data_IF_268391733405
#
_entry.id   IF_268391733405
#
_cell.length_a   1.000
_cell.length_b   1.000
_cell.length_c   1.000
_cell.angle_alpha   90.00
_cell.angle_beta   90.00
_cell.angle_gamma   90.00
#
_symmetry.space_group_name_H-M   'P 1'
#
loop_
_entity.id
_entity.type
_entity.pdbx_description
1 polymer ?
#
# COMPACT_ATOMS: atom_id res chain seq x y z
N UNK A 1 -27.32 63.30 -65.56
CA UNK A 1 -26.30 62.64 -64.76
C UNK A 1 -25.97 62.66 -63.21
N UNK A 2 -27.01 61.98 -62.68
CA UNK A 2 -26.99 62.73 -60.87
C UNK A 2 -27.21 61.43 -60.41
N UNK A 3 -26.05 60.83 -59.16
CA UNK A 3 -25.86 60.08 -57.55
C UNK A 3 -25.66 58.44 -58.19
N UNK A 4 -24.99 58.16 -58.23
CA UNK A 4 -24.63 56.83 -57.77
C UNK A 4 -23.21 56.40 -56.53
N UNK A 5 -22.99 57.01 -56.52
CA UNK A 5 -21.90 57.48 -55.44
C UNK A 5 -21.98 57.36 -53.72
N UNK A 6 -23.46 57.34 -53.09
CA UNK A 6 -23.25 57.70 -51.80
C UNK A 6 -24.52 56.27 -50.84
N UNK A 7 -24.18 55.29 -51.80
CA UNK A 7 -25.00 53.89 -51.23
C UNK A 7 -23.22 53.02 -50.57
N UNK A 8 -22.19 53.56 -50.94
CA UNK A 8 -21.20 52.28 -50.48
C UNK A 8 -20.25 52.97 -49.55
N UNK A 9 -20.37 54.15 -49.01
CA UNK A 9 -20.38 54.58 -47.48
C UNK A 9 -20.90 53.84 -46.33
N UNK A 10 -21.89 53.65 -46.26
CA UNK A 10 -23.08 53.45 -45.04
C UNK A 10 -22.62 52.02 -44.43
N UNK A 11 -21.83 51.03 -45.21
CA UNK A 11 -22.15 49.43 -45.16
C UNK A 11 -20.63 49.59 -44.54
N UNK A 12 -19.40 50.01 -45.11
CA UNK A 12 -18.21 50.01 -44.04
C UNK A 12 -18.18 50.89 -42.93
N UNK A 13 -18.95 51.49 -42.41
CA UNK A 13 -19.10 52.02 -41.07
C UNK A 13 -19.88 51.18 -39.92
N UNK A 14 -20.69 50.48 -40.97
CA UNK A 14 -21.29 49.32 -39.76
C UNK A 14 -20.45 48.06 -39.73
N UNK A 15 -19.83 47.89 -40.79
CA UNK A 15 -19.26 46.38 -40.73
C UNK A 15 -17.51 46.81 -39.77
N UNK A 16 -16.94 47.46 -39.93
CA UNK A 16 -15.86 47.97 -39.04
C UNK A 16 -16.22 48.01 -37.72
N UNK A 17 -16.63 48.23 -36.90
CA UNK A 17 -17.18 48.32 -35.49
C UNK A 17 -17.31 47.01 -35.37
N UNK A 18 -18.54 45.91 -35.98
CA UNK A 18 -19.15 44.52 -35.68
C UNK A 18 -17.69 44.05 -35.55
N UNK A 19 -16.69 43.75 -36.53
CA UNK A 19 -15.52 43.30 -37.02
C UNK A 19 -14.50 43.48 -35.70
N UNK A 20 -14.56 44.74 -34.96
CA UNK A 20 -13.88 45.11 -33.70
C UNK A 20 -14.04 44.48 -32.84
N UNK A 21 -15.58 44.40 -32.73
CA UNK A 21 -15.85 43.69 -31.35
C UNK A 21 -15.67 42.10 -31.72
N UNK A 22 -15.99 41.40 -32.75
CA UNK A 22 -15.93 40.15 -33.03
C UNK A 22 -14.28 40.11 -32.45
N UNK A 23 -13.25 40.38 -32.57
CA UNK A 23 -11.87 40.47 -32.47
C UNK A 23 -11.58 40.77 -30.90
N UNK A 24 -12.05 41.62 -29.95
CA UNK A 24 -12.10 41.55 -28.96
C UNK A 24 -13.08 40.94 -28.17
N UNK A 25 -14.07 40.14 -28.89
CA UNK A 25 -14.31 39.00 -27.96
C UNK A 25 -13.72 37.62 -28.07
N UNK A 26 -13.10 37.32 -29.25
CA UNK A 26 -11.90 36.19 -29.47
C UNK A 26 -11.00 36.42 -28.89
N UNK A 27 -9.99 37.89 -28.39
CA UNK A 27 -8.98 37.97 -28.18
C UNK A 27 -9.49 37.54 -26.24
N UNK A 28 -10.36 38.56 -25.88
CA UNK A 28 -10.87 37.88 -24.52
C UNK A 28 -11.30 36.68 -24.50
N UNK A 29 -11.84 36.02 -25.19
CA UNK A 29 -11.91 34.52 -25.11
C UNK A 29 -10.23 33.50 -25.06
N UNK A 30 -9.67 33.91 -25.68
CA UNK A 30 -8.15 33.36 -25.61
C UNK A 30 -8.05 33.10 -24.35
N UNK A 31 -7.80 35.04 -24.07
CA UNK A 31 -7.34 35.21 -22.40
C UNK A 31 -8.00 34.99 -21.46
N UNK A 32 -9.20 34.26 -21.40
CA UNK A 32 -10.09 33.11 -20.33
C UNK A 32 -9.73 31.91 -20.70
N UNK A 33 -9.23 31.40 -21.66
CA UNK A 33 -9.15 30.12 -21.50
C UNK A 33 -7.11 30.07 -21.51
N UNK A 34 -6.41 31.05 -21.75
CA UNK A 34 -4.94 31.12 -21.06
C UNK A 34 -5.27 30.90 -19.36
N UNK A 35 -5.91 31.95 -19.47
CA UNK A 35 -6.08 32.20 -17.83
C UNK A 35 -6.79 30.74 -17.09
N UNK A 36 -7.77 30.34 -17.39
CA UNK A 36 -8.34 28.89 -17.00
C UNK A 36 -7.21 28.13 -17.09
N UNK A 37 -6.15 28.06 -18.06
CA UNK A 37 -5.08 27.18 -18.25
C UNK A 37 -4.19 27.41 -17.31
N UNK A 38 -3.88 28.28 -17.01
CA UNK A 38 -2.65 29.14 -16.61
C UNK A 38 -3.09 28.37 -14.34
N UNK A 39 -4.29 28.36 -14.09
CA UNK A 39 -4.96 28.07 -12.79
C UNK A 39 -5.16 26.53 -12.86
N UNK A 40 -4.76 25.47 -13.83
CA UNK A 40 -4.67 24.22 -13.57
C UNK A 40 -3.38 24.18 -12.66
N UNK A 41 -3.09 24.69 -11.31
CA UNK A 41 -2.25 24.69 -10.74
C UNK A 41 -2.27 22.76 -10.16
N UNK A 42 -1.25 22.61 -10.23
CA UNK A 42 -0.84 21.24 -9.88
C UNK A 42 -1.41 20.97 -8.75
N UNK A 43 -3.06 20.15 -9.22
CA UNK A 43 -3.65 19.57 -7.63
C UNK A 43 -3.10 18.83 -6.99
N UNK A 44 -2.61 19.02 -5.94
CA UNK A 44 -1.48 18.58 -4.69
C UNK A 44 -2.83 17.17 -4.68
N UNK A 45 -2.72 16.13 -4.48
CA UNK A 45 -3.11 14.75 -4.29
C UNK A 45 -3.26 14.97 -2.80
N UNK A 46 -4.72 15.00 -2.33
CA UNK A 46 -4.93 14.79 -0.83
C UNK A 46 -4.55 13.42 -0.41
N UNK A 47 -4.36 13.25 1.40
CA UNK A 47 -4.01 12.57 2.28
C UNK A 47 -4.72 11.54 1.87
N UNK A 48 -6.02 11.03 1.64
CA UNK A 48 -7.10 10.16 1.05
C UNK A 48 -6.86 9.88 -0.45
N UNK A 49 -6.32 10.30 -1.49
CA UNK A 49 -6.06 9.87 -2.52
C UNK A 49 -4.30 9.30 -2.11
N UNK A 50 -3.39 10.11 -1.77
CA UNK A 50 -2.07 9.54 -1.35
C UNK A 50 -2.40 7.82 -0.85
N UNK A 51 -3.18 8.10 0.43
CA UNK A 51 -3.74 6.74 0.88
C UNK A 51 -4.46 5.58 0.17
N UNK A 52 -4.96 5.70 -0.60
CA UNK A 52 -5.38 4.70 -2.23
C UNK A 52 -4.37 4.61 -2.99
N UNK A 53 -3.52 5.33 -3.65
CA UNK A 53 -2.06 5.00 -4.07
C UNK A 53 -1.51 3.88 -3.28
N UNK A 54 -1.14 4.21 -1.89
CA UNK A 54 -0.22 3.52 -1.41
C UNK A 54 -0.92 2.43 -1.37
N UNK A 55 -1.81 1.94 -0.68
CA UNK A 55 -3.12 0.42 -0.94
C UNK A 55 -2.84 -0.10 -2.20
N UNK A 56 -3.15 0.88 -3.17
CA UNK A 56 -2.87 0.22 -5.04
C UNK A 56 -1.57 -0.52 -4.95
N UNK A 57 -0.43 0.12 -4.64
CA UNK A 57 0.84 -0.61 -4.54
C UNK A 57 0.60 -2.08 -3.55
N UNK A 58 0.14 -2.01 -2.57
CA UNK A 58 -0.03 -3.01 -1.57
C UNK A 58 -0.64 -4.09 -2.06
N UNK A 59 -1.57 -4.12 -3.08
CA UNK A 59 -2.63 -5.12 -3.63
C UNK A 59 -1.46 -5.78 -4.73
N UNK A 60 -0.99 -4.80 -5.77
CA UNK A 60 0.12 -5.04 -6.91
C UNK A 60 1.12 -5.79 -5.90
N UNK A 61 1.19 -5.87 -4.56
CA UNK A 61 2.91 -6.14 -4.20
C UNK A 61 3.48 -5.76 -4.53
N UNK A 62 3.57 -4.23 -5.09
CA UNK A 62 4.57 -3.74 -5.14
C UNK A 62 5.30 -2.68 -3.85
N UNK A 63 6.08 -3.37 -3.43
CA UNK A 63 6.34 -2.74 -1.69
C UNK A 63 7.55 -1.37 -2.30
N UNK A 64 8.00 -1.58 -3.23
CA UNK A 64 9.44 -0.81 -3.60
C UNK A 64 8.47 0.84 -4.05
N UNK A 65 7.23 0.77 -4.51
CA UNK A 65 6.44 1.89 -4.86
C UNK A 65 6.03 2.46 -3.57
N UNK A 66 5.34 1.82 -2.35
CA UNK A 66 5.44 2.05 -1.11
C UNK A 66 6.06 2.48 -0.47
N UNK A 67 7.62 2.08 -0.70
CA UNK A 67 8.37 2.64 0.09
C UNK A 67 9.01 4.15 -0.14
N UNK A 68 8.92 4.51 -0.87
CA UNK A 68 8.70 5.77 -2.31
C UNK A 68 7.85 6.83 -1.30
N UNK A 69 6.77 6.21 -0.54
CA UNK A 69 5.66 7.20 -0.39
C UNK A 69 5.93 7.45 0.63
N UNK A 70 6.80 7.02 1.71
CA UNK A 70 6.98 7.29 3.08
C UNK A 70 7.61 8.91 3.40
N UNK A 71 7.61 9.30 4.16
CA UNK A 71 8.51 10.63 4.65
C UNK A 71 9.71 10.29 4.96
N UNK A 72 10.12 11.32 4.91
CA UNK A 72 11.88 11.27 5.64
C UNK A 72 12.17 10.63 6.79
N UNK A 73 11.38 11.23 7.45
CA UNK A 73 11.36 10.66 8.98
C UNK A 73 11.34 9.00 9.19
N UNK A 74 10.41 8.66 8.63
CA UNK A 74 10.22 7.32 8.22
C UNK A 74 11.10 6.49 7.62
N UNK A 75 11.83 6.80 6.84
CA UNK A 75 13.03 6.62 5.77
C UNK A 75 14.53 6.81 6.08
N UNK A 76 14.14 7.08 7.29
CA UNK A 76 15.53 6.92 8.49
C UNK A 76 15.77 5.49 9.38
N UNK A 77 14.42 5.46 9.79
CA UNK A 77 13.89 4.59 10.44
C UNK A 77 14.23 2.94 9.91
N UNK A 78 13.76 3.28 9.08
CA UNK A 78 14.03 1.71 8.47
C UNK A 78 14.37 1.91 6.84
N UNK A 79 15.42 0.99 6.36
CA UNK A 79 15.88 1.02 5.24
C UNK A 79 14.71 0.38 4.02
N UNK A 80 15.59 0.53 2.51
CA UNK A 80 14.27 0.27 1.99
C UNK A 80 13.97 -1.62 1.81
N UNK A 81 15.40 -1.89 2.43
CA UNK A 81 14.83 -3.68 2.17
C UNK A 81 14.56 -4.47 3.57
N UNK A 82 14.44 -3.57 4.70
CA UNK A 82 13.85 -4.00 5.17
C UNK A 82 12.63 -3.74 5.66
N UNK A 83 12.04 -2.79 4.95
CA UNK A 83 10.56 -2.35 4.77
C UNK A 83 9.96 -3.46 3.82
N UNK A 84 10.76 -3.65 2.82
CA UNK A 84 10.25 -4.87 1.57
C UNK A 84 9.95 -5.46 2.29
N UNK A 85 11.52 -6.51 2.74
CA UNK A 85 11.52 -7.62 3.47
C UNK A 85 9.85 -7.46 4.72
N UNK A 86 10.03 -6.94 5.19
CA UNK A 86 9.08 -7.10 6.36
C UNK A 86 7.61 -7.35 6.10
N UNK A 87 7.25 -5.97 4.95
CA UNK A 87 5.42 -6.05 4.70
C UNK A 87 5.29 -7.46 3.80
N UNK A 88 6.51 -8.10 3.06
CA UNK A 88 6.45 -9.01 2.08
C UNK A 88 6.14 -10.12 3.30
N UNK A 89 7.00 -10.41 4.31
CA UNK A 89 7.00 -12.06 4.87
C UNK A 89 5.62 -11.58 5.87
N UNK A 90 4.93 -10.25 5.93
CA UNK A 90 3.98 -10.28 6.62
C UNK A 90 2.96 -10.69 5.96
N UNK A 91 2.39 -10.31 4.67
CA UNK A 91 1.72 -10.13 4.26
C UNK A 91 1.42 -11.70 3.01
N UNK A 92 2.68 -12.32 2.63
CA UNK A 92 2.30 -13.59 2.04
C UNK A 92 2.51 -14.47 3.06
N UNK A 93 3.25 -14.47 4.54
CA UNK A 93 2.99 -15.37 5.79
C UNK A 93 1.90 -15.47 6.06
N UNK A 94 0.73 -14.53 5.94
CA UNK A 94 -0.48 -14.80 6.14
C UNK A 94 -1.53 -15.23 5.26
N UNK A 95 -0.81 -15.12 4.04
CA UNK A 95 -1.34 -15.58 2.50
C UNK A 95 -2.72 -14.30 2.31
N UNK A 96 -1.82 -12.68 2.86
CA UNK A 96 -3.43 -12.34 2.82
C UNK A 96 -3.53 -12.07 0.60
N UNK A 97 -4.95 -12.01 0.51
CA UNK A 97 -5.61 -11.80 -1.11
C UNK A 97 -6.66 -11.04 -0.71
N UNK A 98 -7.22 -10.50 -1.51
CA UNK A 98 -8.83 -10.00 -1.56
C UNK A 98 -8.30 -8.66 -0.73
N UNK A 99 -7.48 -7.54 -0.54
CA UNK A 99 -7.02 -6.40 0.01
C UNK A 99 -8.26 -5.56 0.18
N UNK A 100 -8.80 -5.18 0.69
CA UNK A 100 -10.15 -4.03 0.17
C UNK A 100 -9.41 -2.53 1.38
N UNK A 101 -9.18 -1.72 1.35
CA UNK A 101 -9.36 -0.68 2.23
C UNK A 101 -10.31 0.61 1.71
N UNK A 102 -11.34 0.68 3.12
CA UNK A 102 -12.51 1.98 2.43
C UNK A 102 -12.33 3.11 3.87
N UNK A 103 -11.92 4.46 2.90
CA UNK A 103 -11.28 5.59 4.07
C UNK A 103 -12.77 6.01 4.51
N UNK A 104 -12.91 6.10 5.81
CA UNK A 104 -13.67 6.23 6.81
C UNK A 104 -13.71 7.77 7.02
N UNK A 105 -11.97 8.75 6.98
CA UNK A 105 -12.64 10.02 7.37
C UNK A 105 -11.18 10.66 7.29
N UNK A 106 -11.12 11.67 6.95
CA UNK A 106 -9.57 12.67 7.29
C UNK A 106 -9.69 13.60 8.30
N UNK A 107 -9.01 13.65 9.20
CA UNK A 107 -8.57 14.98 10.20
C UNK A 107 -7.62 15.63 10.68
N UNK A 108 -7.45 16.33 10.36
CA UNK A 108 -6.35 17.42 10.75
C UNK A 108 -5.69 17.83 12.12
N UNK A 109 -4.51 17.08 12.55
CA UNK A 109 -3.95 17.28 13.87
C UNK A 109 -3.65 18.73 13.90
N UNK A 110 -4.37 19.53 14.44
CA UNK A 110 -4.45 21.08 14.21
C UNK A 110 -2.45 21.27 14.79
N UNK A 111 -2.14 20.83 15.95
CA UNK A 111 -0.55 21.39 16.01
C UNK A 111 0.33 21.09 15.47
N UNK A 112 0.50 20.05 14.65
CA UNK A 112 1.34 19.32 14.28
C UNK A 112 1.38 19.74 12.13
N UNK A 113 0.49 20.04 11.83
CA UNK A 113 0.15 19.59 10.11
C UNK A 113 0.13 17.97 9.72
N UNK A 114 -0.07 17.33 10.46
CA UNK A 114 -0.47 16.04 10.50
C UNK A 114 -1.66 15.83 9.93
N UNK A 115 -1.98 15.06 8.60
CA UNK A 115 -3.15 14.86 8.41
C UNK A 115 -3.83 13.25 8.42
N UNK A 116 -4.52 12.78 9.26
CA UNK A 116 -4.62 11.28 9.68
C UNK A 116 -6.20 11.09 8.72
N UNK A 117 -5.82 9.53 8.21
CA UNK A 117 -6.93 9.07 7.33
C UNK A 117 -7.06 8.21 8.01
N UNK A 118 -8.29 7.89 8.31
CA UNK A 118 -8.78 6.62 8.91
C UNK A 118 -9.69 5.46 8.27
N UNK A 119 -9.13 3.90 7.99
CA UNK A 119 -9.68 3.36 7.31
C UNK A 119 -10.00 2.48 7.74
N UNK A 120 -10.87 1.78 7.17
CA UNK A 120 -10.97 -0.17 7.11
C UNK A 120 -10.46 -0.82 6.85
N UNK A 121 -10.09 -1.72 6.98
CA UNK A 121 -9.37 -2.56 5.99
C UNK A 121 -10.07 -4.09 6.48
N UNK A 122 -10.25 -5.06 5.45
CA UNK A 122 -10.89 -6.18 5.11
C UNK A 122 -10.00 -6.68 4.17
N UNK A 123 -9.56 -8.32 4.22
CA UNK A 123 -8.71 -9.31 3.75
C UNK A 123 -9.02 -10.41 4.00
N UNK A 124 -8.89 -11.11 3.01
CA UNK A 124 -8.86 -12.77 3.11
C UNK A 124 -7.18 -13.45 3.32
N UNK A 125 -7.52 -14.48 4.15
CA UNK A 125 -6.01 -14.84 4.53
C UNK A 125 -6.23 -16.59 5.30
N UNK A 126 -5.52 -17.47 5.55
CA UNK A 126 -4.97 -18.32 5.74
C UNK A 126 -5.63 -19.18 6.80
N UNK A 127 -5.92 -17.72 7.82
CA UNK A 127 -6.82 -17.63 8.90
C UNK A 127 -8.43 -17.42 8.94
N UNK A 128 -8.54 -17.31 7.75
CA UNK A 128 -10.19 -16.27 7.06
C UNK A 128 -9.68 -15.01 7.22
N UNK A 129 -11.42 -14.68 7.16
CA UNK A 129 -11.48 -13.25 6.75
C UNK A 129 -11.12 -12.19 8.09
N UNK A 130 -9.74 -11.21 7.59
CA UNK A 130 -9.42 -10.62 8.65
C UNK A 130 -10.48 -8.95 8.52
N UNK A 131 -10.74 -8.47 9.18
CA UNK A 131 -11.47 -6.98 9.71
C UNK A 131 -10.69 -6.17 10.71
N UNK A 132 -10.15 -5.06 10.03
CA UNK A 132 -9.73 -3.99 11.60
C UNK A 132 -9.97 -2.61 10.91
N UNK A 133 -10.25 -1.53 11.89
CA UNK A 133 -10.14 -0.05 11.91
C UNK A 133 -8.57 0.09 12.23
N UNK A 134 -7.77 0.79 11.19
CA UNK A 134 -7.11 1.83 11.08
C UNK A 134 -6.99 3.11 11.31
N UNK A 135 -5.64 4.03 11.61
CA UNK A 135 -5.37 5.41 10.76
C UNK A 135 -3.74 5.28 9.90
N UNK A 136 -3.42 6.24 9.17
CA UNK A 136 -2.54 6.24 8.84
C UNK A 136 -2.08 7.70 9.15
N UNK A 137 -1.04 8.37 9.44
CA UNK A 137 -0.61 9.97 9.76
C UNK A 137 -0.03 10.31 8.20
N UNK A 138 -0.08 11.18 8.22
CA UNK A 138 0.07 12.17 6.30
C UNK A 138 0.91 13.45 7.28
N UNK A 139 2.37 13.71 6.62
CA UNK A 139 2.43 15.60 6.72
C UNK A 139 3.23 15.65 5.23
N UNK A 140 3.23 17.18 4.83
CA UNK A 140 3.27 17.39 3.74
C UNK A 140 4.91 17.65 3.54
N UNK A 141 5.77 17.40 2.59
CA UNK A 141 7.20 17.25 2.45
C UNK A 141 7.31 17.96 1.34
N UNK A 142 8.36 18.60 1.32
CA UNK A 142 8.78 19.23 -0.48
C UNK A 142 9.14 18.16 -0.91
N UNK A 143 8.28 17.92 -2.22
CA UNK A 143 8.96 16.42 -3.06
C UNK A 143 10.43 17.10 -3.49
N UNK A 144 11.19 16.00 -3.05
CA UNK A 144 12.39 15.66 -3.55
C UNK A 144 12.38 15.42 -5.16
N UNK A 145 12.23 15.91 -5.82
CA UNK A 145 12.07 15.68 -7.34
C UNK A 145 14.07 15.02 -7.31
N UNK A 146 13.18 13.51 -8.24
CA UNK A 146 14.53 12.15 -8.42
C UNK A 146 15.71 12.83 -8.37
N UNK A 147 16.88 12.92 -7.72
CA UNK A 147 17.62 13.31 -7.60
C UNK A 147 18.87 12.06 -9.03
N UNK A 148 18.39 12.76 -10.15
CA UNK A 148 18.98 12.39 -11.54
C UNK A 148 20.08 12.92 -12.43
N UNK A 149 21.30 12.74 -12.08
CA UNK A 149 22.43 13.32 -12.69
C UNK A 149 23.04 14.83 -12.28
N UNK A 150 24.33 15.22 -12.48
CA UNK A 150 25.30 15.66 -12.18
C UNK A 150 25.52 16.45 -13.61
N UNK A 151 25.07 17.62 -13.33
CA UNK A 151 25.96 18.54 -14.53
C UNK A 151 26.28 19.65 -14.05
N UNK A 152 27.90 20.09 -13.44
CA UNK A 152 28.80 20.82 -13.85
C UNK A 152 27.96 22.04 -14.63
N UNK A 153 28.47 23.43 -13.70
CA UNK A 153 28.66 24.42 -14.44
C UNK A 153 27.02 25.79 -15.11
N UNK A 154 27.20 26.20 -14.60
CA UNK A 154 27.45 27.80 -14.79
C UNK A 154 26.39 28.86 -14.03
N UNK A 155 27.30 29.77 -12.85
CA UNK A 155 26.96 31.12 -12.44
C UNK A 155 26.41 31.70 -13.86
N UNK A 156 24.84 32.91 -13.53
CA UNK A 156 24.85 33.54 -14.10
C UNK A 156 23.30 34.29 -13.48
N UNK A 157 23.51 34.73 -12.53
CA UNK A 157 22.99 36.26 -11.89
C UNK A 157 21.93 36.08 -12.40
N UNK A 158 20.44 36.27 -11.32
CA UNK A 158 19.31 37.24 -11.38
C UNK A 158 17.79 36.56 -12.30
N UNK A 159 17.11 36.05 -11.33
CA UNK A 159 15.79 36.43 -11.15
C UNK A 159 15.37 35.02 -9.66
N UNK A 160 14.96 35.51 -8.93
CA UNK A 160 14.11 34.90 -7.95
C UNK A 160 12.80 34.87 -8.58
N UNK A 161 12.96 33.62 -9.01
CA UNK A 161 11.26 33.01 -9.26
C UNK A 161 11.67 32.07 -7.63
N UNK A 162 10.49 32.38 -7.10
CA UNK A 162 9.50 31.73 -6.29
C UNK A 162 9.22 30.50 -6.98
N UNK A 163 10.24 29.22 -7.42
CA UNK A 163 9.63 27.79 -7.70
C UNK A 163 9.04 27.73 -6.21
N UNK A 164 7.77 27.34 -6.86
CA UNK A 164 6.50 26.56 -5.80
C UNK A 164 6.98 25.46 -5.75
N UNK A 165 7.90 25.41 -4.41
CA UNK A 165 8.42 23.31 -4.13
C UNK A 165 6.75 23.19 -4.22
N UNK A 166 6.80 21.86 -4.75
CA UNK A 166 6.04 21.10 -4.93
C UNK A 166 6.02 20.00 -4.02
N UNK A 167 4.77 20.74 -3.19
CA UNK A 167 4.37 20.16 -2.01
C UNK A 167 3.77 18.97 -1.99
N UNK A 168 3.93 17.58 -1.28
CA UNK A 168 3.36 16.66 -1.18
C UNK A 168 3.02 15.44 -0.18
N UNK A 169 2.13 15.19 0.07
CA UNK A 169 1.98 14.46 1.13
C UNK A 169 2.33 13.12 1.30
N UNK A 170 3.08 13.01 2.48
CA UNK A 170 3.86 12.05 2.79
C UNK A 170 3.27 10.86 3.68
N UNK A 171 3.43 9.75 4.13
CA UNK A 171 3.49 8.74 4.95
C UNK A 171 3.94 8.93 6.16
N UNK A 172 3.85 8.83 7.17
CA UNK A 172 4.13 8.37 8.47
C UNK A 172 4.69 7.19 8.45
N UNK A 173 5.12 6.25 8.17
CA UNK A 173 4.85 5.05 8.16
C UNK A 173 5.80 3.94 9.73
N UNK A 174 4.92 3.33 10.29
CA UNK A 174 5.31 2.34 11.08
C UNK A 174 4.42 0.92 10.98
N UNK A 175 4.67 0.04 11.98
CA UNK A 175 4.32 -1.14 12.04
C UNK A 175 2.80 -1.03 11.99
N UNK A 176 2.20 -0.57 12.62
CA UNK A 176 1.05 -0.08 13.03
C UNK A 176 0.20 0.16 11.98
N UNK A 177 0.65 0.69 11.05
CA UNK A 177 -0.22 0.90 9.10
C UNK A 177 -0.33 -0.51 8.88
N UNK A 178 0.32 -1.73 9.08
CA UNK A 178 0.07 -3.08 8.58
C UNK A 178 -1.10 -3.21 9.92
N UNK A 179 -1.09 -3.74 10.98
CA UNK A 179 -1.99 -3.62 11.88
C UNK A 179 -1.75 -2.79 13.50
N UNK A 180 -2.98 -2.55 13.66
CA UNK A 180 -3.36 -1.78 14.54
C UNK A 180 -2.37 -1.93 15.47
N UNK A 181 -2.11 -3.33 16.33
CA UNK A 181 -1.18 -3.63 17.57
C UNK A 181 -0.13 -4.47 17.51
N UNK A 182 0.10 -3.93 15.81
CA UNK A 182 2.04 -4.30 15.24
C UNK A 182 3.09 -3.45 16.01
N UNK A 183 3.97 -3.83 16.66
CA UNK A 183 5.11 -3.28 17.20
C UNK A 183 6.40 -3.98 16.26
N UNK A 184 7.56 -3.58 16.33
CA UNK A 184 8.46 -4.10 15.38
C UNK A 184 9.02 -5.05 15.38
N UNK A 185 8.93 -5.44 17.17
CA UNK A 185 9.42 -6.80 17.29
C UNK A 185 8.98 -8.02 17.20
N UNK A 186 7.34 -7.30 17.49
CA UNK A 186 6.44 -8.66 17.01
C UNK A 186 6.06 -9.52 15.60
N UNK A 187 6.00 -10.58 16.10
CA UNK A 187 6.08 -11.49 14.40
C UNK A 187 4.38 -11.89 14.33
N UNK A 188 4.21 -12.06 12.85
CA UNK A 188 2.70 -12.30 12.71
C UNK A 188 2.73 -13.92 12.26
N UNK A 189 1.80 -14.87 12.80
CA UNK A 189 2.15 -16.75 12.49
C UNK A 189 0.90 -16.73 12.59
N UNK A 190 0.21 -17.43 11.28
CA UNK A 190 -0.84 -18.71 11.29
C UNK A 190 -0.57 -19.81 12.04
N UNK A 191 -1.16 -20.01 12.68
CA UNK A 191 -1.29 -21.45 13.12
C UNK A 191 -2.70 -22.58 13.14
N UNK A 192 -2.40 -23.48 12.52
CA UNK A 192 -3.22 -24.41 12.04
C UNK A 192 -3.80 -25.53 13.02
N UNK A 193 -4.77 -25.60 14.17
CA UNK A 193 -4.60 -26.36 14.30
C UNK A 193 -6.01 -27.43 13.93
N UNK A 194 -5.59 -28.53 13.83
CA UNK A 194 -6.01 -29.92 13.05
C UNK A 194 -7.18 -30.42 14.20
N UNK A 195 -8.13 -30.24 13.21
CA UNK A 195 -9.47 -31.04 13.74
C UNK A 195 -9.27 -32.36 14.31
N UNK A 196 -10.08 -32.72 15.61
CA UNK A 196 -10.06 -33.88 16.54
C UNK A 196 -11.34 -34.30 15.64
N UNK A 197 -11.32 -35.50 15.06
CA UNK A 197 -12.41 -36.83 14.78
C UNK A 197 -13.02 -36.66 16.53
N UNK A 198 -14.68 -36.35 16.10
CA UNK A 198 -15.83 -36.72 17.36
C UNK A 198 -15.37 -38.13 17.34
N UNK A 199 -16.03 -39.08 18.30
CA UNK A 199 -16.11 -40.45 18.28
C UNK A 199 -17.82 -40.06 17.90
N UNK A 200 -18.12 -41.61 17.60
CA UNK A 200 -19.57 -42.06 16.70
C UNK A 200 -20.07 -42.46 18.12
N UNK A 201 -21.04 -42.28 18.77
CA UNK A 201 -21.84 -43.29 19.63
C UNK A 201 -23.55 -43.64 19.35
N UNK A 202 -23.47 -44.89 20.21
CA UNK A 202 -24.59 -44.89 19.84
C UNK A 202 -25.75 -44.54 20.95
N UNK A 203 -26.99 -44.48 20.87
CA UNK A 203 -28.41 -43.96 21.61
C UNK A 203 -28.24 -44.19 22.73
N UNK A 204 -27.16 -45.18 23.56
CA UNK A 204 -27.10 -45.11 24.94
C UNK A 204 -26.17 -44.64 25.33
N UNK A 205 -24.75 -43.87 24.75
CA UNK A 205 -23.58 -42.91 24.95
C UNK A 205 -22.36 -44.13 24.89
N UNK A 206 -22.80 -45.48 23.93
CA UNK A 206 -21.53 -46.58 23.82
C UNK A 206 -20.95 -46.10 22.79
N UNK A 207 -19.56 -45.97 22.76
CA UNK A 207 -18.58 -45.67 21.52
C UNK A 207 -18.61 -46.87 20.78
N UNK A 208 -19.19 -47.02 19.40
CA UNK A 208 -19.70 -47.28 18.40
C UNK A 208 -17.74 -47.34 17.53
N UNK A 209 -17.40 -46.00 17.55
CA UNK A 209 -15.88 -45.77 16.47
C UNK A 209 -15.71 -44.40 16.97
N UNK A 210 -14.01 -44.29 17.51
CA UNK A 210 -13.64 -43.15 17.86
C UNK A 210 -12.12 -43.26 17.25
N UNK A 211 -11.25 -42.48 18.73
CA UNK A 211 -9.83 -42.37 18.20
C UNK A 211 -9.58 -43.56 19.03
N UNK A 212 -8.79 -44.67 18.37
CA UNK A 212 -8.20 -45.82 19.24
C UNK A 212 -6.37 -45.28 19.50
N UNK A 213 -6.05 -45.65 20.35
CA UNK A 213 -4.41 -45.72 20.66
C UNK A 213 -3.77 -47.26 19.75
N UNK A 214 -2.94 -46.60 18.73
CA UNK A 214 -2.18 -47.56 18.18
C UNK A 214 -0.37 -47.48 19.02
N UNK A 215 -0.25 -48.58 18.93
CA UNK A 215 1.71 -48.50 19.55
C UNK A 215 2.16 -49.23 18.65
N UNK A 216 3.38 -48.35 18.04
CA UNK A 216 4.51 -48.80 17.24
C UNK A 216 5.43 -49.10 17.71
N UNK A 217 6.60 -50.29 17.80
CA UNK A 217 7.87 -50.66 18.55
C UNK A 217 8.47 -50.26 17.11
N UNK A 218 9.38 -49.67 17.05
CA UNK A 218 10.57 -49.65 16.06
C UNK A 218 11.80 -49.73 16.36
N UNK A 219 12.85 -50.55 15.71
CA UNK A 219 14.26 -50.44 15.50
C UNK A 219 14.85 -49.39 15.42
N UNK A 220 16.05 -48.44 15.89
CA UNK A 220 16.49 -47.71 15.27
C UNK A 220 18.60 -47.87 15.19
N UNK A 221 18.83 -47.74 13.90
CA UNK A 221 19.89 -49.04 13.62
C UNK A 221 21.32 -48.51 14.71
N UNK A 222 20.95 -47.20 14.09
CA UNK A 222 22.24 -46.29 14.32
C UNK A 222 22.17 -45.78 15.75
N UNK A 223 21.19 -46.67 16.77
CA UNK A 223 21.04 -46.54 18.30
C UNK A 223 21.93 -47.78 18.86
N UNK A 224 21.57 -49.17 17.87
CA UNK A 224 22.22 -50.20 18.52
C UNK A 224 23.52 -50.07 18.65
N UNK A 225 24.25 -50.32 19.32
CA UNK A 225 25.54 -49.96 19.95
C UNK A 225 26.00 -51.50 19.16
N UNK A 226 27.43 -51.11 18.46
CA UNK A 226 28.24 -52.14 18.45
C UNK A 226 28.93 -52.71 18.72
N UNK A 227 28.74 -52.41 20.24
CA UNK A 227 29.66 -53.53 21.70
C UNK A 227 29.17 -54.31 21.69
N UNK A 228 29.78 -55.07 20.91
CA UNK A 228 29.32 -56.80 21.43
C UNK A 228 28.99 -57.15 22.85
N UNK A 229 28.32 -56.98 23.53
CA UNK A 229 27.42 -57.68 24.37
C UNK A 229 26.57 -58.55 23.89
N UNK A 230 26.98 -59.40 24.26
CA UNK A 230 25.72 -60.74 24.17
C UNK A 230 24.31 -60.57 24.50
N UNK A 231 23.79 -59.17 24.86
CA UNK A 231 22.46 -59.08 25.37
C UNK A 231 21.79 -58.23 24.56
N UNK A 232 22.17 -58.38 23.37
CA UNK A 232 21.70 -57.75 22.17
C UNK A 232 21.01 -58.42 21.51
N UNK A 233 21.78 -59.54 21.12
CA UNK A 233 21.11 -60.50 20.34
C UNK A 233 20.26 -61.15 21.07
N UNK A 234 19.99 -61.15 22.41
CA UNK A 234 18.72 -61.90 23.18
C UNK A 234 17.49 -61.11 23.03
N UNK A 235 17.96 -59.38 22.87
CA UNK A 235 17.20 -58.66 22.80
C UNK A 235 16.04 -58.44 21.46
N UNK A 236 16.82 -58.78 20.18
CA UNK A 236 16.45 -59.01 19.02
C UNK A 236 15.69 -60.51 19.01
N UNK A 237 15.68 -61.30 19.74
CA UNK A 237 15.82 -62.59 19.44
C UNK A 237 13.90 -62.27 20.43
N UNK A 238 14.06 -62.06 21.07
CA UNK A 238 13.11 -61.70 22.26
C UNK A 238 11.90 -60.68 21.92
N UNK A 239 12.55 -59.76 20.58
CA UNK A 239 11.48 -59.08 20.06
C UNK A 239 10.39 -59.76 18.96
N UNK A 240 11.51 -60.98 18.39
CA UNK A 240 10.95 -61.97 17.49
C UNK A 240 9.78 -63.01 17.82
N UNK A 241 10.27 -63.18 18.80
CA UNK A 241 9.12 -63.86 19.16
C UNK A 241 7.65 -63.25 19.91
N UNK A 242 7.92 -62.41 20.45
CA UNK A 242 6.95 -61.24 20.81
C UNK A 242 5.86 -60.31 19.82
N UNK A 243 6.25 -60.48 18.44
CA UNK A 243 5.65 -59.97 17.00
C UNK A 243 4.97 -61.49 16.01
#
# INVERSE_FOLDING_TARGET
MRSRRRRRRSRAVIIIPLVLVCLMAAAAGMAFLWFAKGQAGVRQAAPDERFMEYTGYLTEGNYEAMYRMLDSGSRMDISQEDFITRNKKIYEGIGASSIRVDITGVEEKEDQGIQTVSYETSMESLAGTIHFFNQADFKLEASSGAAGTDSHDSEKAGKKRKEAKDEEYRLIWNDRVIFPNLSWNDKVRVTTDKAVRGSVLDRNGIMLAGKGSASMVGLVPGKMSREADNDSEDGINRLSELL
#
